data_IF_427643365041
#
_entry.id   IF_427643365041
#
_cell.length_a   1.000
_cell.length_b   1.000
_cell.length_c   1.000
_cell.angle_alpha   90.00
_cell.angle_beta   90.00
_cell.angle_gamma   90.00
#
_symmetry.space_group_name_H-M   'P 1'
#
loop_
_entity.id
_entity.type
_entity.pdbx_description
1 polymer ?
#
# COMPACT_ATOMS: atom_id res chain seq x y z
N UNK A 1 -17.11 -36.50 -11.89
CA UNK A 1 -16.33 -34.93 -12.42
C UNK A 1 -15.68 -34.58 -11.28
N UNK A 2 -14.19 -34.32 -12.06
CA UNK A 2 -13.41 -33.39 -11.21
C UNK A 2 -12.84 -32.40 -11.85
N UNK A 3 -13.54 -31.26 -12.18
CA UNK A 3 -12.81 -30.02 -13.06
C UNK A 3 -12.79 -28.53 -12.20
N UNK A 4 -13.12 -28.81 -10.55
CA UNK A 4 -13.09 -27.94 -10.25
C UNK A 4 -11.97 -27.36 -9.84
N UNK A 5 -10.64 -27.89 -9.46
CA UNK A 5 -9.47 -27.72 -9.23
C UNK A 5 -8.59 -27.06 -10.41
N UNK A 6 -8.39 -27.02 -11.43
CA UNK A 6 -7.76 -26.41 -12.21
C UNK A 6 -8.51 -24.74 -12.33
N UNK A 7 -10.09 -24.41 -12.23
CA UNK A 7 -10.31 -23.43 -12.20
C UNK A 7 -10.42 -22.36 -11.22
N UNK A 8 -10.11 -23.36 -10.10
CA UNK A 8 -9.67 -21.97 -9.03
C UNK A 8 -8.45 -21.48 -8.98
N UNK A 9 -7.52 -22.35 -9.56
CA UNK A 9 -5.74 -21.79 -9.85
C UNK A 9 -5.63 -20.45 -10.85
N UNK A 10 -6.67 -20.89 -11.61
CA UNK A 10 -6.87 -20.03 -12.77
C UNK A 10 -7.10 -18.50 -12.31
N UNK A 11 -8.39 -18.52 -11.50
CA UNK A 11 -9.03 -17.45 -11.14
C UNK A 11 -8.26 -16.60 -10.13
N UNK A 12 -7.23 -17.40 -9.19
CA UNK A 12 -6.26 -16.90 -8.50
C UNK A 12 -5.34 -16.24 -9.58
N UNK A 13 -4.84 -16.42 -10.37
CA UNK A 13 -3.78 -16.19 -10.73
C UNK A 13 -4.29 -14.54 -12.06
N UNK A 14 -5.64 -14.33 -12.23
CA UNK A 14 -6.44 -13.76 -12.65
C UNK A 14 -6.40 -12.71 -11.86
N UNK A 15 -7.01 -13.13 -10.62
CA UNK A 15 -6.79 -11.98 -9.77
C UNK A 15 -5.64 -11.69 -8.75
N UNK A 16 -4.62 -12.30 -8.98
CA UNK A 16 -3.14 -11.18 -9.13
C UNK A 16 -3.07 -10.72 -9.85
N UNK A 17 -3.44 -10.72 -11.55
CA UNK A 17 -3.08 -9.78 -12.50
C UNK A 17 -3.52 -8.28 -12.24
N UNK A 18 -5.12 -8.36 -11.62
CA UNK A 18 -5.60 -7.35 -11.38
C UNK A 18 -5.71 -6.53 -10.23
N UNK A 19 -5.27 -7.15 -9.27
CA UNK A 19 -4.43 -6.65 -8.11
C UNK A 19 -3.33 -5.81 -8.61
N UNK A 20 -2.44 -6.03 -9.08
CA UNK A 20 -1.33 -5.65 -9.90
C UNK A 20 -1.55 -4.50 -10.82
N UNK A 21 -2.75 -4.71 -11.65
CA UNK A 21 -3.47 -3.30 -12.37
C UNK A 21 -3.62 -2.32 -11.19
N UNK A 22 -4.39 -2.51 -10.33
CA UNK A 22 -5.37 -1.48 -9.07
C UNK A 22 -3.85 -1.35 -8.45
N UNK A 23 -2.93 -1.03 -8.49
CA UNK A 23 -1.73 -1.02 -7.69
C UNK A 23 -0.96 0.08 -9.12
N UNK A 24 -0.66 -0.18 -9.86
CA UNK A 24 -0.60 0.69 -11.08
C UNK A 24 -1.14 1.88 -11.34
N UNK A 25 -2.87 1.40 -11.27
CA UNK A 25 -3.55 2.63 -11.36
C UNK A 25 -3.69 3.34 -9.74
N UNK A 26 -3.20 3.28 -8.98
CA UNK A 26 -3.16 4.05 -7.75
C UNK A 26 -4.87 3.30 -6.72
N UNK A 27 -5.76 2.65 -7.58
CA UNK A 27 -6.72 2.08 -7.11
C UNK A 27 -6.92 1.14 -5.87
N UNK A 28 -6.57 1.83 -4.74
CA UNK A 28 -6.63 1.17 -3.61
C UNK A 28 -7.74 0.54 -3.39
N UNK A 29 -8.85 1.12 -2.80
CA UNK A 29 -9.84 0.49 -2.55
C UNK A 29 -10.56 -1.18 -3.73
N UNK A 30 -9.88 -0.81 -5.01
CA UNK A 30 -10.54 -1.92 -6.04
C UNK A 30 -9.37 -3.17 -5.43
N UNK A 31 -7.89 -2.79 -5.10
CA UNK A 31 -7.25 -3.60 -4.90
C UNK A 31 -7.47 -4.32 -3.52
N UNK A 32 -7.95 -3.65 -2.19
CA UNK A 32 -8.11 -4.69 -1.10
C UNK A 32 -9.41 -5.33 -1.42
N UNK A 33 -10.50 -4.88 -2.06
CA UNK A 33 -11.53 -6.19 -3.05
C UNK A 33 -10.91 -7.19 -3.72
N UNK A 34 -10.28 -6.91 -4.16
CA UNK A 34 -9.44 -8.18 -5.17
C UNK A 34 -8.62 -9.01 -4.53
N UNK A 35 -8.00 -8.36 -3.44
CA UNK A 35 -7.32 -9.19 -2.35
C UNK A 35 -8.14 -9.92 -1.70
N UNK A 36 -9.50 -9.46 -1.06
CA UNK A 36 -10.21 -10.28 -0.40
C UNK A 36 -11.01 -11.42 -0.95
N UNK A 37 -11.42 -11.08 -2.31
CA UNK A 37 -11.84 -12.17 -3.28
C UNK A 37 -10.77 -13.15 -3.29
N UNK A 38 -9.55 -13.10 -3.73
CA UNK A 38 -8.35 -14.54 -3.61
C UNK A 38 -8.89 -14.56 -2.67
N UNK A 39 -8.43 -14.01 -1.50
CA UNK A 39 -8.40 -14.94 0.19
C UNK A 39 -8.92 -15.69 0.30
N UNK A 40 -10.54 -15.22 0.25
CA UNK A 40 -11.80 -16.49 0.06
C UNK A 40 -11.47 -17.84 -0.85
N UNK A 41 -10.94 -17.25 -2.14
CA UNK A 41 -10.90 -18.70 -3.00
C UNK A 41 -9.61 -19.52 -2.56
N UNK A 42 -8.60 -18.63 -2.20
CA UNK A 42 -6.85 -19.50 -1.84
C UNK A 42 -7.71 -20.58 -0.48
N UNK A 43 -8.76 -20.22 0.27
CA UNK A 43 -9.19 -20.75 1.66
C UNK A 43 -9.81 -22.13 1.26
N UNK A 44 -10.75 -21.60 0.53
CA UNK A 44 -11.40 -22.95 -0.13
C UNK A 44 -10.85 -23.91 -0.99
N UNK A 45 -9.62 -23.36 -1.46
CA UNK A 45 -8.61 -24.54 -2.35
C UNK A 45 -8.19 -25.59 -1.69
N UNK A 46 -7.25 -24.80 -0.52
CA UNK A 46 -6.10 -25.55 0.56
C UNK A 46 -7.26 -25.57 1.41
N UNK A 47 -8.27 -26.03 1.70
CA UNK A 47 -9.22 -26.54 2.44
C UNK A 47 -9.62 -27.89 1.63
N UNK A 48 -9.52 -28.03 0.50
CA UNK A 48 -9.79 -29.55 0.04
C UNK A 48 -8.53 -30.18 -0.30
N UNK A 49 -8.53 -32.02 -0.27
CA UNK A 49 -7.43 -32.71 -0.21
C UNK A 49 -7.26 -32.53 -2.05
N UNK A 50 -6.21 -31.72 -2.51
CA UNK A 50 -5.71 -31.60 -3.79
C UNK A 50 -4.04 -32.19 -3.99
N UNK A 51 -4.88 -32.97 -5.02
CA UNK A 51 -3.34 -33.74 -5.76
C UNK A 51 -2.15 -32.92 -5.98
N UNK A 52 -0.95 -33.49 -6.02
CA UNK A 52 0.04 -32.33 -5.29
C UNK A 52 0.79 -31.79 -6.49
N UNK A 53 0.76 -32.83 -7.78
CA UNK A 53 1.95 -32.58 -8.98
C UNK A 53 1.53 -31.07 -9.75
N UNK A 54 0.32 -30.91 -10.08
CA UNK A 54 -0.30 -29.70 -10.92
C UNK A 54 -0.28 -28.09 -9.51
N UNK A 55 -0.19 -28.58 -8.78
CA UNK A 55 -0.26 -27.86 -7.31
C UNK A 55 1.03 -26.95 -7.32
N UNK A 56 1.88 -27.64 -7.20
CA UNK A 56 3.33 -27.00 -7.35
C UNK A 56 3.50 -26.01 -8.21
N UNK A 57 3.82 -26.90 -9.59
CA UNK A 57 4.19 -24.99 -10.92
C UNK A 57 3.37 -23.89 -10.57
N UNK A 58 1.75 -24.16 -10.42
CA UNK A 58 0.82 -22.97 -9.97
C UNK A 58 1.67 -22.48 -9.31
N UNK A 59 1.50 -22.43 -8.10
CA UNK A 59 1.51 -22.22 -6.98
C UNK A 59 2.80 -21.06 -6.98
N UNK A 60 3.80 -21.67 -7.57
CA UNK A 60 5.02 -21.13 -8.01
C UNK A 60 4.99 -19.86 -8.56
N UNK A 61 4.06 -20.13 -9.72
CA UNK A 61 3.68 -18.86 -10.54
C UNK A 61 2.98 -17.70 -9.74
N UNK A 62 1.85 -18.18 -8.77
CA UNK A 62 1.20 -17.27 -8.22
C UNK A 62 1.93 -16.77 -7.02
N UNK A 63 3.04 -17.42 -6.32
CA UNK A 63 4.40 -16.72 -5.61
C UNK A 63 4.57 -15.57 -6.42
N UNK A 64 5.11 -16.68 -7.73
CA UNK A 64 6.39 -14.97 -8.25
C UNK A 64 5.66 -14.08 -9.25
N UNK A 65 4.01 -14.13 -9.17
CA UNK A 65 3.14 -12.76 -9.42
C UNK A 65 3.72 -11.85 -8.35
N UNK A 66 2.80 -12.54 -7.00
CA UNK A 66 2.24 -12.22 -5.34
C UNK A 66 3.80 -11.45 -5.40
N UNK A 67 4.75 -11.47 -5.69
CA UNK A 67 6.38 -10.96 -5.56
C UNK A 67 6.56 -9.23 -5.80
N UNK A 68 5.91 -9.59 -7.44
CA UNK A 68 5.55 -7.52 -8.28
C UNK A 68 4.73 -7.11 -7.31
N UNK A 69 3.46 -7.42 -7.09
CA UNK A 69 2.85 -6.29 -6.29
C UNK A 69 2.87 -6.14 -4.82
N UNK A 70 3.53 -6.91 -4.14
CA UNK A 70 4.37 -6.46 -2.87
C UNK A 70 5.07 -5.68 -2.82
N UNK A 71 5.87 -6.11 -3.76
CA UNK A 71 7.14 -4.47 -4.40
C UNK A 71 6.42 -3.58 -4.48
N UNK A 72 5.81 -3.43 -4.99
CA UNK A 72 4.63 -2.06 -5.51
C UNK A 72 3.97 -1.56 -4.67
N UNK A 73 3.30 -2.54 -3.45
CA UNK A 73 2.56 -1.95 -2.47
C UNK A 73 3.37 -1.53 -1.20
N UNK A 74 4.54 -1.98 -1.13
CA UNK A 74 6.11 -0.79 -0.10
C UNK A 74 6.10 0.17 -1.16
N UNK A 75 6.25 0.31 -2.19
CA UNK A 75 6.79 1.59 -2.53
C UNK A 75 5.92 2.80 -2.76
N UNK A 76 4.68 2.22 -2.73
CA UNK A 76 3.54 3.35 -2.85
C UNK A 76 2.99 3.45 -1.06
N UNK A 77 3.60 2.78 -0.39
CA UNK A 77 3.60 3.03 1.60
C UNK A 77 4.28 3.88 1.73
N UNK A 78 5.46 3.45 1.16
CA UNK A 78 6.71 4.67 0.79
C UNK A 78 6.28 5.75 0.90
N UNK A 79 6.22 6.16 -0.30
CA UNK A 79 5.48 7.32 -0.89
C UNK A 79 4.27 8.04 -0.45
N UNK A 80 3.62 7.20 0.02
CA UNK A 80 2.43 7.84 1.25
C UNK A 80 2.84 8.59 2.42
N UNK A 81 3.88 7.46 2.98
CA UNK A 81 4.44 7.97 4.38
C UNK A 81 5.13 9.25 3.93
N UNK A 82 6.03 9.30 3.16
CA UNK A 82 6.64 10.18 2.88
C UNK A 82 5.87 11.91 2.54
N UNK A 83 4.45 11.47 1.61
CA UNK A 83 3.62 12.88 1.48
C UNK A 83 2.80 12.91 3.03
N UNK A 84 2.76 12.55 3.74
CA UNK A 84 1.99 12.72 5.03
C UNK A 84 3.25 13.50 6.27
N UNK A 85 4.65 12.96 5.50
CA UNK A 85 5.23 13.08 6.70
C UNK A 85 6.08 15.08 6.37
N UNK A 86 5.82 15.38 5.08
CA UNK A 86 5.69 16.47 4.17
C UNK A 86 4.40 17.47 4.68
N UNK A 87 3.32 16.78 4.50
CA UNK A 87 2.30 17.85 5.33
C UNK A 87 2.39 18.33 6.37
N UNK A 88 2.85 17.04 7.53
CA UNK A 88 3.56 17.31 9.04
C UNK A 88 4.18 18.73 9.54
N UNK A 89 5.50 18.41 8.10
CA UNK A 89 6.72 19.27 8.37
C UNK A 89 5.59 20.95 7.85
N UNK A 90 5.46 21.06 7.01
CA UNK A 90 4.46 22.18 6.58
C UNK A 90 3.40 22.62 7.67
N UNK A 91 2.80 22.24 8.12
CA UNK A 91 1.74 22.19 9.05
C UNK A 91 2.78 22.52 10.37
N UNK A 92 3.91 22.30 10.89
CA UNK A 92 4.72 22.46 11.49
C UNK A 92 5.51 24.23 11.22
N UNK A 93 6.06 24.54 9.99
CA UNK A 93 6.41 25.05 9.58
C UNK A 93 5.29 26.80 9.69
N UNK A 94 4.43 26.45 9.28
CA UNK A 94 3.29 27.05 8.66
C UNK A 94 2.77 27.71 10.53
N UNK A 95 2.94 26.88 11.41
CA UNK A 95 2.40 27.03 12.73
C UNK A 95 3.90 28.49 13.45
N UNK A 96 4.74 27.94 13.34
CA UNK A 96 5.97 28.65 13.26
C UNK A 96 5.77 30.23 12.95
N UNK A 97 6.12 30.20 11.68
CA UNK A 97 5.49 31.40 11.23
C UNK A 97 4.20 32.01 11.56
N UNK A 98 2.73 31.57 11.43
CA UNK A 98 1.81 31.93 12.15
C UNK A 98 2.27 32.92 13.49
N UNK A 99 2.68 32.04 14.22
CA UNK A 99 3.36 32.80 15.86
C UNK A 99 4.44 33.78 15.30
N UNK A 100 5.12 33.91 14.49
CA UNK A 100 6.05 35.43 14.26
C UNK A 100 5.57 36.66 14.10
N UNK A 101 4.45 35.63 13.29
CA UNK A 101 3.97 37.09 12.62
C UNK A 101 2.47 37.25 13.29
N UNK A 102 2.37 36.23 14.45
CA UNK A 102 0.79 36.97 15.03
C UNK A 102 1.22 38.27 16.37
N UNK A 103 2.83 37.93 16.77
CA UNK A 103 3.12 38.79 17.61
C UNK A 103 3.93 40.27 17.23
N UNK A 104 3.40 41.31 16.56
CA UNK A 104 3.72 42.64 15.88
C UNK A 104 4.25 43.29 17.08
N UNK A 105 4.77 42.71 18.23
CA UNK A 105 4.45 43.91 18.97
C UNK A 105 6.22 43.68 19.91
N UNK A 106 7.06 42.45 19.26
CA UNK A 106 8.51 42.88 19.46
C UNK A 106 9.45 43.64 18.91
N UNK A 107 8.96 44.69 18.74
CA UNK A 107 9.63 46.03 18.07
C UNK A 107 9.77 46.86 19.30
N UNK A 108 11.10 46.53 19.70
CA UNK A 108 11.76 47.45 20.65
C UNK A 108 11.89 47.10 21.87
N UNK A 109 13.42 46.25 22.27
CA UNK A 109 14.32 47.37 23.18
C UNK A 109 15.65 46.47 22.71
N UNK A 110 16.58 46.70 22.01
CA UNK A 110 18.02 46.79 21.94
C UNK A 110 18.91 47.68 22.81
N UNK A 111 18.58 47.57 24.10
CA UNK A 111 19.20 48.81 24.34
C UNK A 111 21.18 47.98 24.68
N UNK A 112 21.55 48.69 23.62
CA UNK A 112 22.70 48.68 23.89
C UNK A 112 23.15 49.36 25.61
N UNK A 113 23.99 48.45 26.16
CA UNK A 113 24.31 48.99 27.60
C UNK A 113 25.88 49.10 27.46
N UNK A 114 25.82 50.96 27.19
CA UNK A 114 27.52 51.16 27.52
C UNK A 114 27.65 50.88 28.71
N UNK A 115 28.77 50.30 29.39
CA UNK A 115 29.10 50.18 30.33
C UNK A 115 30.57 49.67 30.51
#
# INVERSE_FOLDING_TARGET
MPEVIPNALETIRELSARMNEALLQGAIESFIDIADERSRIMKSFFGSETDTGLFHDTITSVIAQDRLWIERLHELLRLKKDEIDQVRRKKSGNQHVARAYAHPKARGRLFIKRG
#
